data_IF_713602869240
#
_entry.id   IF_713602869240
#
_cell.length_a   1.000
_cell.length_b   1.000
_cell.length_c   1.000
_cell.angle_alpha   90.00
_cell.angle_beta   90.00
_cell.angle_gamma   90.00
#
_symmetry.space_group_name_H-M   'P 1'
#
loop_
_entity.id
_entity.type
_entity.pdbx_description
1 polymer ?
#
# COMPACT_ATOMS: atom_id res chain seq x y z
N UNK A 1 25.73 -4.26 -24.92
CA UNK A 1 25.58 -3.40 -24.14
C UNK A 1 24.28 -3.80 -23.53
N UNK A 2 24.00 -4.01 -22.41
CA UNK A 2 23.11 -4.34 -22.06
C UNK A 2 22.48 -3.11 -21.05
N UNK A 3 21.87 -2.30 -21.61
CA UNK A 3 20.69 -0.77 -21.09
C UNK A 3 20.74 -1.33 -19.84
N UNK A 4 21.26 -0.59 -18.47
CA UNK A 4 20.95 -0.79 -17.16
C UNK A 4 19.69 0.40 -17.40
N UNK A 5 18.50 -0.18 -17.54
CA UNK A 5 17.38 0.26 -17.21
C UNK A 5 17.32 0.88 -16.12
N UNK A 6 17.63 2.42 -15.56
CA UNK A 6 17.53 2.33 -13.79
C UNK A 6 15.71 2.46 -14.06
N UNK A 7 16.05 1.02 -13.30
CA UNK A 7 14.47 0.56 -13.23
C UNK A 7 14.09 1.28 -11.68
N UNK A 8 13.60 2.57 -11.40
CA UNK A 8 12.71 3.45 -10.32
C UNK A 8 11.72 4.25 -10.74
N UNK A 9 10.90 3.85 -11.34
CA UNK A 9 10.07 5.29 -11.66
C UNK A 9 9.52 5.60 -10.63
N UNK A 10 9.83 5.44 -9.87
CA UNK A 10 8.79 6.01 -7.85
C UNK A 10 10.14 5.97 -7.00
N UNK A 11 10.35 7.33 -7.20
CA UNK A 11 11.13 7.36 -5.96
C UNK A 11 10.31 8.01 -4.41
N UNK A 12 11.17 7.85 -3.48
CA UNK A 12 10.93 7.45 -2.17
C UNK A 12 9.92 8.07 -1.15
N UNK A 13 9.44 9.71 -1.84
CA UNK A 13 8.56 10.15 -1.71
C UNK A 13 7.18 9.73 -2.27
N UNK A 14 7.24 9.06 -3.17
CA UNK A 14 5.75 8.47 -3.88
C UNK A 14 5.73 7.21 -3.02
N UNK A 15 6.88 6.47 -2.62
CA UNK A 15 6.40 5.27 -1.53
C UNK A 15 5.73 5.39 -0.33
N UNK A 16 6.42 6.85 -0.18
CA UNK A 16 5.65 7.19 1.57
C UNK A 16 4.51 7.77 1.18
N UNK A 17 3.97 8.20 0.40
CA UNK A 17 2.69 8.33 -0.07
C UNK A 17 1.88 7.60 0.21
N UNK A 18 1.73 6.32 -0.90
CA UNK A 18 1.30 5.30 -1.08
C UNK A 18 1.35 4.48 0.44
N UNK A 19 2.31 3.92 0.78
CA UNK A 19 2.15 3.60 2.59
C UNK A 19 1.28 4.10 3.31
N UNK A 20 1.41 5.75 3.01
CA UNK A 20 0.43 6.68 4.15
C UNK A 20 -0.76 6.33 3.55
N UNK A 21 -1.17 5.92 2.11
CA UNK A 21 -2.82 6.15 1.75
C UNK A 21 -2.95 4.85 2.26
N UNK A 22 -2.29 3.55 2.34
CA UNK A 22 -2.75 2.19 3.06
C UNK A 22 -2.82 2.43 4.21
N UNK A 23 -1.64 2.98 5.05
CA UNK A 23 -2.33 3.10 6.49
C UNK A 23 -3.67 3.72 6.90
N UNK A 24 -4.13 4.94 6.19
CA UNK A 24 -5.66 5.74 6.69
C UNK A 24 -6.53 4.66 5.84
N UNK A 25 -5.96 3.87 4.69
CA UNK A 25 -7.40 3.49 3.94
C UNK A 25 -7.74 1.76 4.92
N UNK A 26 -6.53 1.21 5.74
CA UNK A 26 -6.68 -0.11 6.27
C UNK A 26 -6.67 -0.05 7.53
N UNK A 27 -5.67 0.87 8.09
CA UNK A 27 -5.36 0.68 9.53
C UNK A 27 -4.67 -0.49 9.84
N UNK A 28 -5.25 -0.60 11.12
CA UNK A 28 -4.65 -2.52 11.68
C UNK A 28 -5.46 -3.17 11.46
N UNK A 29 -6.60 -3.60 10.48
CA UNK A 29 -7.59 -4.32 10.52
C UNK A 29 -6.54 -5.36 9.38
N UNK A 30 -7.05 -6.34 9.59
CA UNK A 30 -6.96 -7.67 9.21
C UNK A 30 -7.88 -7.92 8.19
N UNK A 31 -9.01 -7.25 8.01
CA UNK A 31 -10.47 -7.55 6.96
C UNK A 31 -11.20 -6.77 7.05
N UNK A 32 -11.68 -5.94 5.95
CA UNK A 32 -12.37 -5.34 5.37
C UNK A 32 -13.59 -5.39 4.50
N UNK A 33 -14.65 -4.86 5.03
CA UNK A 33 -15.97 -5.03 4.46
C UNK A 33 -15.99 -4.27 3.07
N UNK A 34 -16.68 -4.45 1.88
CA UNK A 34 -16.57 -3.33 0.94
C UNK A 34 -16.80 -1.81 1.45
N UNK A 35 -18.12 -1.85 2.41
CA UNK A 35 -18.28 -0.59 3.03
C UNK A 35 -17.24 0.22 3.61
N UNK A 36 -16.16 -0.63 4.29
CA UNK A 36 -15.57 -0.36 5.02
C UNK A 36 -14.10 0.11 3.96
N UNK A 37 -14.25 -0.75 3.39
CA UNK A 37 -13.07 -0.41 1.79
C UNK A 37 -13.12 0.92 1.46
N UNK A 38 -14.43 0.67 0.97
CA UNK A 38 -14.50 2.43 0.54
C UNK A 38 -14.66 3.82 1.17
N UNK A 39 -14.78 3.31 2.41
CA UNK A 39 -15.02 4.75 3.67
C UNK A 39 -13.43 4.85 4.09
N UNK A 40 -12.27 4.11 3.90
CA UNK A 40 -11.27 4.26 3.88
C UNK A 40 -10.55 4.98 2.64
N UNK A 41 -10.85 4.63 1.73
CA UNK A 41 -10.14 4.86 0.09
C UNK A 41 -10.73 6.54 0.37
N UNK A 42 -11.90 6.66 0.95
CA UNK A 42 -12.24 8.28 0.57
C UNK A 42 -11.29 8.55 1.90
N UNK A 43 -11.06 8.10 3.11
CA UNK A 43 -10.17 9.51 4.22
C UNK A 43 -8.72 8.75 3.46
N UNK A 44 -8.39 8.14 2.95
CA UNK A 44 -7.28 8.24 2.13
C UNK A 44 -6.97 9.29 0.94
N UNK A 45 -8.40 9.94 0.70
CA UNK A 45 -8.10 10.75 -0.35
C UNK A 45 -8.01 10.40 -1.76
N UNK A 46 -8.28 8.82 -1.86
CA UNK A 46 -8.90 8.18 -3.53
C UNK A 46 -10.27 7.65 -3.01
N UNK A 47 -11.19 8.72 -2.91
CA UNK A 47 -12.83 8.02 -3.27
C UNK A 47 -12.89 7.48 -4.42
N UNK A 48 -13.74 6.48 -4.09
CA UNK A 48 -14.26 5.36 -5.55
C UNK A 48 -15.99 5.33 -5.05
N UNK A 49 -16.45 5.04 -6.28
CA UNK A 49 -17.91 4.41 -5.81
C UNK A 49 -17.94 2.95 -6.08
N UNK A 50 -19.02 2.65 -5.62
CA UNK A 50 -19.22 0.93 -5.34
C UNK A 50 -19.19 0.29 -6.89
N UNK A 51 -19.61 0.74 -7.93
CA UNK A 51 -19.41 0.55 -9.48
C UNK A 51 -17.97 0.59 -9.73
N UNK A 52 -17.26 1.85 -9.28
CA UNK A 52 -15.79 1.82 -9.87
C UNK A 52 -15.15 0.52 -9.19
N UNK A 53 -15.02 0.26 -7.78
CA UNK A 53 -14.34 -1.21 -7.37
C UNK A 53 -15.14 -2.45 -7.50
N UNK A 54 -15.89 -2.51 -8.18
CA UNK A 54 -16.69 -3.85 -8.94
C UNK A 54 -15.27 -3.51 -10.06
N UNK A 55 -15.57 -2.78 -10.91
CA UNK A 55 -14.64 -3.16 -11.75
C UNK A 55 -13.05 -3.80 -11.81
N UNK A 56 -12.87 -2.63 -10.46
CA UNK A 56 -11.25 -2.58 -10.72
C UNK A 56 -10.77 -3.79 -9.57
N UNK A 57 -11.98 -4.53 -9.09
CA UNK A 57 -11.85 -5.79 -8.50
C UNK A 57 -11.85 -7.15 -9.63
N UNK A 58 -12.82 -7.07 -10.53
CA UNK A 58 -12.73 -7.91 -11.73
C UNK A 58 -11.89 -7.75 -12.53
N UNK A 59 -11.01 -6.51 -12.61
CA UNK A 59 -9.67 -6.34 -13.35
C UNK A 59 -8.37 -6.71 -12.96
N UNK A 60 -8.19 -6.47 -11.74
CA UNK A 60 -7.12 -7.47 -10.62
C UNK A 60 -7.27 -8.82 -10.90
N UNK A 61 -8.44 -9.16 -10.92
CA UNK A 61 -8.69 -10.77 -10.66
C UNK A 61 -8.16 -11.16 -12.22
N UNK A 62 -8.59 -10.78 -13.24
CA UNK A 62 -8.27 -10.87 -14.90
C UNK A 62 -7.02 -11.24 -15.33
N UNK A 63 -5.60 -10.04 -14.35
CA UNK A 63 -4.78 -9.50 -14.59
C UNK A 63 -4.46 -11.06 -13.68
N UNK A 64 -4.29 -11.73 -12.72
CA UNK A 64 -3.91 -12.70 -12.12
C UNK A 64 -2.53 -12.32 -11.34
N UNK A 65 -3.39 -10.78 -10.33
CA UNK A 65 -2.58 -10.14 -9.37
C UNK A 65 -2.39 -11.12 -8.06
N UNK A 66 -0.96 -11.78 -8.15
CA UNK A 66 -0.70 -12.65 -6.76
C UNK A 66 -0.68 -12.13 -5.47
N UNK A 67 -1.60 -12.97 -4.71
CA UNK A 67 -2.17 -12.41 -3.63
C UNK A 67 -3.60 -11.95 -3.17
N UNK A 68 -4.29 -11.67 -4.39
CA UNK A 68 -5.10 -10.80 -4.16
C UNK A 68 -6.38 -11.92 -3.87
N UNK A 69 -6.85 -11.82 -3.05
CA UNK A 69 -7.40 -13.21 -2.31
C UNK A 69 -9.15 -12.16 -2.53
N UNK A 70 -9.57 -12.59 -3.20
CA UNK A 70 -11.26 -11.62 -3.04
C UNK A 70 -12.78 -12.52 -2.88
N UNK A 71 -13.13 -12.84 -1.48
CA UNK A 71 -14.34 -13.53 -1.61
C UNK A 71 -15.90 -13.03 -2.57
N UNK A 72 -16.18 -14.02 -2.85
CA UNK A 72 -17.40 -13.92 -3.66
C UNK A 72 -18.40 -13.93 -2.29
N UNK A 73 -19.83 -13.03 -2.24
CA UNK A 73 -20.72 -13.28 -1.64
C UNK A 73 -21.04 -12.51 -0.27
N UNK A 74 -20.31 -11.18 -0.53
CA UNK A 74 -19.89 -10.59 0.95
C UNK A 74 -19.20 -10.26 2.33
N UNK A 75 -18.41 -11.46 1.83
CA UNK A 75 -16.96 -11.85 3.37
C UNK A 75 -16.29 -10.70 2.97
N UNK A 76 -15.71 -9.53 2.09
CA UNK A 76 -15.11 -9.05 2.01
C UNK A 76 -13.57 -9.07 1.40
N UNK A 77 -12.35 -8.11 1.82
CA UNK A 77 -10.94 -8.09 1.51
C UNK A 77 -10.65 -8.74 2.49
N UNK A 78 -9.14 -9.28 2.12
CA UNK A 78 -8.41 -9.86 3.21
C UNK A 78 -7.50 -8.06 3.34
N UNK A 79 -6.36 -8.01 4.47
CA UNK A 79 -5.41 -6.98 4.34
C UNK A 79 -4.21 -6.86 2.96
N UNK A 80 -3.69 -8.02 2.51
CA UNK A 80 -3.05 -8.22 1.45
C UNK A 80 -4.11 -7.56 0.01
N UNK A 81 -5.29 -8.40 -0.14
CA UNK A 81 -6.14 -7.63 -1.41
C UNK A 81 -6.48 -6.16 -1.02
N UNK A 82 -6.54 -5.42 0.43
CA UNK A 82 -7.08 -4.19 1.10
C UNK A 82 -6.05 -3.39 0.04
N UNK A 83 -4.72 -3.69 0.73
CA UNK A 83 -3.64 -3.18 -0.21
C UNK A 83 -3.13 -3.50 -1.32
N UNK A 84 -3.44 -3.71 -2.25
CA UNK A 84 -3.51 -4.45 -3.58
C UNK A 84 -4.83 -3.54 -3.92
N UNK A 85 -5.62 -3.10 -3.73
CA UNK A 85 -6.55 -2.03 -4.04
C UNK A 85 -6.53 -0.95 -4.07
N UNK A 86 -5.74 -0.63 -2.56
CA UNK A 86 -5.31 0.86 -2.85
C UNK A 86 -3.99 1.21 -3.54
N UNK A 87 -2.76 0.20 -3.78
CA UNK A 87 -1.75 0.44 -4.43
C UNK A 87 -2.38 1.15 -5.63
N UNK A 88 -3.33 0.21 -6.42
CA UNK A 88 -3.60 0.15 -7.57
C UNK A 88 -4.75 1.63 -8.18
N UNK A 89 -5.30 1.80 -6.88
CA UNK A 89 -6.06 3.23 -6.86
C UNK A 89 -5.49 4.34 -6.49
N UNK A 90 -4.95 4.10 -6.06
CA UNK A 90 -4.18 5.29 -6.05
C UNK A 90 -3.24 5.79 -7.05
N UNK A 91 -2.59 4.94 -7.62
CA UNK A 91 -1.59 4.90 -9.11
C UNK A 91 -2.72 5.33 -10.44
N UNK A 92 -4.03 4.99 -10.28
CA UNK A 92 -5.04 5.12 -11.13
C UNK A 92 -5.79 6.33 -10.97
N UNK A 93 -5.64 6.95 -9.72
CA UNK A 93 -6.07 8.18 -9.39
C UNK A 93 -4.79 9.28 -10.16
N UNK A 94 -3.48 9.05 -9.65
CA UNK A 94 -2.91 10.07 -9.97
C UNK A 94 -1.88 9.81 -11.34
N UNK A 95 -2.10 8.67 -11.80
CA UNK A 95 -1.06 8.25 -12.79
C UNK A 95 -2.32 7.57 -14.29
N UNK A 96 -2.39 6.96 -14.14
CA UNK A 96 -3.77 5.98 -14.96
C UNK A 96 -4.11 4.43 -14.81
N UNK A 97 -4.82 3.64 -15.08
CA UNK A 97 -5.38 2.49 -14.74
C UNK A 97 -4.14 1.63 -15.55
N UNK A 98 -4.20 1.67 -16.61
CA UNK A 98 -2.55 1.20 -17.46
C UNK A 98 -1.52 1.04 -16.66
N UNK A 99 -0.69 2.06 -15.67
CA UNK A 99 0.12 2.03 -15.45
C UNK A 99 -0.01 1.78 -13.81
N UNK A 100 -1.26 2.03 -12.98
CA UNK A 100 -1.36 0.88 -12.22
C UNK A 100 -1.50 -0.62 -12.01
N UNK A 101 -1.95 -1.33 -13.35
CA UNK A 101 -1.67 -2.38 -13.74
C UNK A 101 -0.37 -3.55 -13.56
N UNK A 102 0.74 -1.97 -14.18
CA UNK A 102 1.62 -2.75 -15.02
C UNK A 102 2.87 -2.35 -13.80
N UNK A 103 2.35 -1.40 -12.97
CA UNK A 103 3.57 -1.43 -11.94
C UNK A 103 3.42 -1.78 -10.46
N UNK A 104 1.74 -2.49 -10.48
CA UNK A 104 1.50 -2.94 -9.30
C UNK A 104 2.71 -4.06 -8.53
N UNK A 105 3.22 -5.00 -9.31
CA UNK A 105 3.95 -6.08 -8.79
C UNK A 105 4.96 -5.44 -7.89
N UNK A 106 5.69 -4.22 -8.88
CA UNK A 106 7.17 -3.30 -8.56
C UNK A 106 6.60 -2.69 -6.93
N UNK A 107 5.52 -1.63 -7.26
CA UNK A 107 5.20 -1.30 -6.04
C UNK A 107 5.24 -2.21 -4.78
N UNK A 108 4.11 -3.05 -4.48
CA UNK A 108 4.13 -3.65 -3.71
C UNK A 108 5.25 -4.34 -3.03
N UNK A 109 6.04 -4.66 -3.98
CA UNK A 109 7.71 -5.00 -3.44
C UNK A 109 8.35 -3.69 -2.62
N UNK A 110 8.40 -2.54 -3.35
CA UNK A 110 8.97 -1.17 -2.50
C UNK A 110 8.13 -1.01 -1.51
N UNK A 111 6.88 -1.05 -1.49
CA UNK A 111 6.19 -0.78 -0.13
C UNK A 111 6.50 -1.65 1.15
N UNK A 112 6.81 -2.87 0.79
CA UNK A 112 7.44 -3.75 1.59
C UNK A 112 9.03 -3.68 2.25
N UNK A 113 9.57 -3.05 1.01
CA UNK A 113 10.98 -3.11 1.09
C UNK A 113 10.93 -1.85 2.32
N UNK A 114 10.18 -0.94 2.03
CA UNK A 114 10.25 0.38 2.86
C UNK A 114 9.26 0.12 4.11
N UNK A 115 8.50 -0.68 4.59
CA UNK A 115 8.06 -0.66 5.61
C UNK A 115 9.81 -1.56 6.72
N UNK A 116 9.79 -2.49 6.47
CA UNK A 116 11.65 -3.42 6.46
C UNK A 116 12.29 -2.47 7.13
N UNK A 117 12.95 -1.24 6.25
CA UNK A 117 13.60 -0.36 6.25
C UNK A 117 13.29 0.49 7.80
N UNK A 118 12.09 1.00 7.52
CA UNK A 118 11.50 2.05 8.80
C UNK A 118 11.21 0.80 9.97
N UNK A 119 11.37 -0.88 10.06
CA UNK A 119 10.74 -1.21 11.18
C UNK A 119 12.90 -1.43 11.92
N UNK A 120 13.64 -1.73 10.69
CA UNK A 120 14.94 -1.95 11.14
C UNK A 120 15.30 -0.69 12.02
N UNK A 121 15.31 0.75 11.44
CA UNK A 121 15.45 2.15 11.94
C UNK A 121 15.13 2.30 13.41
N UNK A 122 13.57 1.85 13.95
CA UNK A 122 12.77 1.99 14.87
C UNK A 122 13.97 0.67 16.01
N UNK A 123 14.50 -0.32 15.35
CA UNK A 123 15.07 -1.29 16.02
C UNK A 123 16.08 -1.11 17.05
N UNK A 124 17.08 -0.15 15.88
CA UNK A 124 18.10 0.55 16.02
C UNK A 124 18.38 2.43 16.47
N UNK A 125 17.09 2.68 16.87
CA UNK A 125 16.77 3.87 17.61
C UNK A 125 16.74 3.30 19.20
N UNK A 126 15.78 2.22 19.53
CA UNK A 126 15.27 1.79 20.41
C UNK A 126 16.71 1.54 21.55
N UNK A 127 17.44 0.61 20.59
CA UNK A 127 18.77 0.42 21.39
C UNK A 127 19.97 1.25 21.79
N UNK A 128 19.66 2.62 21.24
CA UNK A 128 20.45 3.43 22.15
C UNK A 128 20.80 3.74 23.43
N UNK A 129 21.68 3.49 24.37
CA UNK A 129 22.15 3.83 25.64
C UNK A 129 21.43 5.00 25.44
N UNK A 130 20.57 5.29 26.94
CA UNK A 130 19.95 6.65 27.39
C UNK A 130 21.11 6.52 28.34
N UNK A 131 22.03 7.94 27.58
CA UNK A 131 23.20 8.24 28.46
C UNK A 131 22.55 9.64 29.39
N UNK A 132 22.44 8.83 30.69
CA UNK A 132 22.02 9.62 31.70
C UNK A 132 22.92 10.87 31.91
N UNK A 133 22.87 11.78 31.30
CA UNK A 133 23.87 12.81 32.44
C UNK A 133 23.13 13.28 33.34
N UNK A 134 24.33 13.06 34.11
CA UNK A 134 24.66 12.71 35.93
C UNK A 134 24.42 14.13 35.72
N UNK A 135 23.41 15.43 36.65
CA UNK A 135 23.10 16.03 37.09
C UNK A 135 23.96 16.57 38.13
N UNK A 136 25.51 17.51 38.43
CA UNK A 136 26.04 17.33 39.63
C UNK A 136 25.24 18.17 40.71
N UNK A 137 25.20 17.68 41.99
CA UNK A 137 24.58 18.03 43.08
C UNK A 137 25.58 19.40 43.27
#
# INVERSE_FOLDING_TARGET
MEGYISSNNFNCYTIAKIHRAIQFAIGQSDWLSRKQLLEGLAFAGIPISYPQLYKDVELLKSCNISGFNHFKGDRGFDRSSSEIIVVFRWMATYRSRGQGVLHLPELLKLIRDYDNDNKQQRHSATNQPIEVNSIPV
#
